data_IF_882628288744
#
_entry.id   IF_882628288744
#
_cell.length_a   1.000
_cell.length_b   1.000
_cell.length_c   1.000
_cell.angle_alpha   90.00
_cell.angle_beta   90.00
_cell.angle_gamma   90.00
#
_symmetry.space_group_name_H-M   'P 1'
#
loop_
_entity.id
_entity.type
_entity.pdbx_description
1 polymer ?
#
# COMPACT_ATOMS: atom_id res chain seq x y z
N UNK A 1 -14.94 -25.85 13.54
CA UNK A 1 -14.97 -25.07 12.47
C UNK A 1 -15.60 -23.71 12.28
N UNK A 2 -15.66 -23.37 13.74
CA UNK A 2 -16.11 -21.86 13.84
C UNK A 2 -14.49 -20.67 14.11
N UNK A 3 -13.54 -21.35 14.12
CA UNK A 3 -12.45 -20.23 14.23
C UNK A 3 -12.10 -19.68 12.94
N UNK A 4 -11.78 -20.29 11.80
CA UNK A 4 -11.70 -20.04 10.82
C UNK A 4 -13.26 -18.65 10.77
N UNK A 5 -14.07 -18.54 10.37
CA UNK A 5 -14.92 -17.93 10.70
C UNK A 5 -15.09 -16.36 11.91
N UNK A 6 -14.55 -16.78 12.66
CA UNK A 6 -13.40 -15.75 13.68
C UNK A 6 -12.67 -14.73 13.15
N UNK A 7 -11.71 -15.71 12.56
CA UNK A 7 -10.66 -14.84 11.96
C UNK A 7 -11.05 -14.05 10.99
N UNK A 8 -11.50 -14.73 10.16
CA UNK A 8 -12.12 -13.74 9.22
C UNK A 8 -13.38 -12.32 9.50
N UNK A 9 -14.12 -12.35 10.34
CA UNK A 9 -15.00 -11.18 11.04
C UNK A 9 -13.66 -10.35 11.59
N UNK A 10 -13.25 -10.66 12.38
CA UNK A 10 -11.95 -9.95 13.31
C UNK A 10 -10.98 -8.93 12.00
N UNK A 11 -11.04 -9.82 10.99
CA UNK A 11 -9.97 -9.37 9.66
C UNK A 11 -10.66 -8.05 8.98
N UNK A 12 -12.21 -8.41 9.06
CA UNK A 12 -12.45 -7.69 8.12
C UNK A 12 -13.38 -6.40 9.26
N UNK A 13 -13.05 -6.51 10.37
CA UNK A 13 -13.33 -5.60 11.87
C UNK A 13 -11.93 -4.39 11.55
N UNK A 14 -10.64 -5.94 11.65
CA UNK A 14 -9.18 -4.80 11.92
C UNK A 14 -9.39 -3.51 10.71
N UNK A 15 -9.81 -3.65 9.73
CA UNK A 15 -9.75 -3.32 7.91
C UNK A 15 -10.71 -1.94 8.11
N UNK A 16 -11.86 -2.35 8.95
CA UNK A 16 -13.11 -1.65 9.09
C UNK A 16 -12.24 -0.14 9.97
N UNK A 17 -11.63 -0.83 11.14
CA UNK A 17 -11.17 0.08 11.62
C UNK A 17 -9.83 0.90 11.66
N UNK A 18 -9.46 0.10 10.69
CA UNK A 18 -8.10 1.30 9.49
C UNK A 18 -8.97 2.30 8.55
N UNK A 19 -9.30 1.92 7.72
CA UNK A 19 -10.44 2.26 6.97
C UNK A 19 -11.06 3.86 7.86
N UNK A 20 -11.33 3.74 8.99
CA UNK A 20 -11.77 4.40 9.84
C UNK A 20 -11.28 5.58 10.37
N UNK A 21 -9.84 5.39 10.95
CA UNK A 21 -8.53 6.01 11.07
C UNK A 21 -7.52 5.69 11.01
N UNK A 22 -6.91 5.97 9.38
CA UNK A 22 -5.86 5.75 8.71
C UNK A 22 -4.50 6.13 9.28
N UNK A 23 -4.78 7.39 9.98
CA UNK A 23 -3.45 8.33 10.58
C UNK A 23 -3.27 7.79 12.29
N UNK A 24 -4.17 7.25 12.99
CA UNK A 24 -3.40 6.70 14.36
C UNK A 24 -3.48 5.26 13.94
N UNK A 25 -4.12 4.56 13.06
CA UNK A 25 -3.43 2.76 13.36
C UNK A 25 -2.42 2.91 11.98
N UNK A 26 -2.18 3.37 11.23
CA UNK A 26 -0.48 3.49 10.54
C UNK A 26 -0.82 2.45 9.47
N UNK A 27 -1.19 0.93 9.75
CA UNK A 27 -1.36 -0.05 8.78
C UNK A 27 -1.77 -1.14 9.38
N UNK A 28 -1.68 -2.66 8.65
CA UNK A 28 -2.55 -3.92 9.09
C UNK A 28 -1.79 -4.74 8.02
N UNK A 29 -1.30 -5.70 9.18
CA UNK A 29 -0.33 -6.63 8.67
C UNK A 29 -1.14 -7.87 8.28
N UNK A 30 -1.60 -9.22 7.69
CA UNK A 30 -2.80 -10.14 7.70
C UNK A 30 -1.87 -11.23 7.18
N UNK A 31 -1.55 -12.32 7.83
CA UNK A 31 -1.10 -13.56 7.01
C UNK A 31 -2.06 -14.44 6.42
N UNK A 32 -1.82 -14.71 5.36
CA UNK A 32 -3.07 -15.71 5.00
C UNK A 32 -2.27 -16.76 3.96
N UNK A 33 -2.77 -17.70 3.81
CA UNK A 33 -2.38 -18.89 2.81
C UNK A 33 -2.81 -18.35 1.11
N UNK A 34 -2.30 -18.39 0.29
CA UNK A 34 -2.99 -18.31 -0.72
C UNK A 34 -3.99 -19.12 -1.28
N UNK A 35 -5.42 -18.64 -1.82
CA UNK A 35 -6.59 -19.34 -1.74
C UNK A 35 -7.86 -18.30 -1.90
N UNK A 36 -8.55 -18.50 -1.98
CA UNK A 36 -9.92 -18.10 -2.40
C UNK A 36 -10.43 -16.82 -1.44
N UNK A 37 -10.18 -17.04 -0.21
CA UNK A 37 -10.74 -15.91 1.19
C UNK A 37 -9.50 -15.16 0.95
N UNK A 38 -8.07 -15.36 0.94
CA UNK A 38 -7.41 -13.99 0.64
C UNK A 38 -7.09 -13.13 -0.77
N UNK A 39 -7.62 -14.02 -1.74
CA UNK A 39 -8.28 -13.46 -2.78
C UNK A 39 -9.70 -12.25 -2.65
N UNK A 40 -10.53 -13.02 -1.94
CA UNK A 40 -11.92 -12.24 -1.64
C UNK A 40 -10.98 -10.65 -0.60
N UNK A 41 -10.41 -11.14 0.41
CA UNK A 41 -9.76 -9.68 1.29
C UNK A 41 -9.24 -9.18 0.25
N UNK A 42 -8.28 -9.42 -0.93
CA UNK A 42 -7.73 -8.64 -1.06
C UNK A 42 -8.60 -7.46 -2.46
N UNK A 43 -9.94 -8.11 -3.12
CA UNK A 43 -10.63 -7.28 -3.92
C UNK A 43 -11.30 -6.41 -2.97
N UNK A 44 -11.60 -6.67 -1.53
CA UNK A 44 -12.24 -6.11 -0.56
C UNK A 44 -11.71 -4.51 -0.09
N UNK A 45 -9.91 -4.93 -0.27
CA UNK A 45 -9.11 -3.78 0.20
C UNK A 45 -9.04 -2.92 -0.92
N UNK A 46 -9.23 -3.38 -2.53
CA UNK A 46 -8.92 -2.89 -3.24
C UNK A 46 -10.19 -1.69 -3.67
N UNK A 47 -11.32 -2.41 -3.64
CA UNK A 47 -12.31 -1.58 -3.13
C UNK A 47 -12.68 -0.07 -2.14
N UNK A 48 -12.30 -0.64 -0.99
CA UNK A 48 -11.96 -0.07 0.09
C UNK A 48 -11.06 1.39 0.05
N UNK A 49 -9.85 1.39 -0.94
CA UNK A 49 -9.06 2.09 -1.09
C UNK A 49 -8.60 2.41 -2.42
N UNK A 50 -8.96 3.18 -3.59
CA UNK A 50 -9.43 3.62 -4.91
C UNK A 50 -7.87 3.54 -5.12
N UNK A 51 -6.75 4.38 -3.77
CA UNK A 51 -5.68 4.63 -4.62
C UNK A 51 -4.49 3.47 -3.60
N UNK A 52 -4.62 2.39 -3.88
CA UNK A 52 -3.39 1.40 -3.30
C UNK A 52 -2.49 1.09 -4.26
N UNK A 53 -1.01 1.58 -4.05
CA UNK A 53 0.14 1.60 -4.65
C UNK A 53 0.78 0.29 -4.15
N UNK A 54 1.33 -0.71 -5.14
CA UNK A 54 2.42 -1.88 -4.45
C UNK A 54 3.46 -0.95 -4.26
N UNK A 55 4.57 -1.67 -3.39
CA UNK A 55 5.62 -1.36 -3.10
C UNK A 55 6.24 -3.00 -2.97
N UNK A 56 7.35 -2.78 -4.02
CA UNK A 56 8.18 -4.18 -4.27
C UNK A 56 9.16 -4.08 -3.23
N UNK A 57 10.28 -4.98 -3.27
CA UNK A 57 11.45 -5.25 -2.51
C UNK A 57 12.22 -4.46 -3.17
N UNK A 58 12.28 -4.65 -4.66
CA UNK A 58 13.37 -4.13 -5.10
C UNK A 58 13.29 -2.79 -5.96
N UNK A 59 12.54 -2.06 -4.96
CA UNK A 59 11.88 -0.76 -5.62
C UNK A 59 13.38 -0.05 -4.93
N UNK A 60 13.95 1.28 -5.77
CA UNK A 60 14.92 2.03 -5.56
C UNK A 60 14.15 3.83 -4.35
N UNK A 61 15.10 3.88 -3.90
CA UNK A 61 14.68 5.07 -2.47
C UNK A 61 14.25 6.35 -3.12
N UNK A 62 15.12 6.71 -4.90
CA UNK A 62 14.42 7.68 -5.84
C UNK A 62 13.00 7.37 -6.12
N UNK A 63 12.54 5.60 -6.30
CA UNK A 63 11.03 5.59 -6.50
C UNK A 63 10.60 5.96 -5.72
N UNK A 64 10.93 5.38 -4.20
CA UNK A 64 10.19 5.45 -3.08
C UNK A 64 9.73 7.46 -2.16
N UNK A 65 10.59 7.81 -2.45
CA UNK A 65 11.10 9.19 -1.93
C UNK A 65 10.96 10.87 -2.85
N UNK A 66 11.45 10.13 -4.29
CA UNK A 66 11.75 11.19 -5.09
C UNK A 66 13.08 11.13 -4.87
N UNK A 67 14.03 12.10 -6.24
CA UNK A 67 15.35 12.24 -6.56
C UNK A 67 15.37 13.38 -7.62
N UNK A 68 16.28 13.74 -7.83
CA UNK A 68 16.85 14.18 -9.49
C UNK A 68 16.47 13.79 -10.20
N UNK A 69 15.61 14.55 -11.48
CA UNK A 69 14.87 14.14 -12.68
C UNK A 69 16.26 15.01 -13.43
N UNK A 70 17.16 14.34 -13.84
CA UNK A 70 18.56 14.35 -15.02
C UNK A 70 18.17 15.37 -15.95
N UNK A 71 16.88 14.44 -16.26
CA UNK A 71 16.69 14.80 -17.98
C UNK A 71 15.94 16.08 -17.90
N UNK A 72 14.82 16.26 -16.87
CA UNK A 72 14.41 17.85 -16.89
C UNK A 72 14.92 18.73 -16.15
N UNK A 73 16.18 18.75 -15.62
CA UNK A 73 17.31 19.30 -14.98
C UNK A 73 18.26 20.34 -16.28
N UNK A 74 18.20 18.66 -17.08
CA UNK A 74 19.12 19.34 -18.25
C UNK A 74 18.11 20.41 -19.31
N UNK A 75 17.19 19.80 -19.49
CA UNK A 75 16.27 20.80 -19.93
C UNK A 75 16.05 21.81 -19.46
N UNK A 76 15.99 22.44 -18.59
CA UNK A 76 15.69 23.43 -17.83
C UNK A 76 16.76 24.18 -17.33
N UNK A 77 17.67 23.77 -17.44
CA UNK A 77 18.80 24.33 -17.06
C UNK A 77 19.21 24.69 -15.33
N UNK A 78 18.36 23.79 -14.40
CA UNK A 78 17.95 24.19 -13.15
C UNK A 78 17.96 22.78 -12.67
N UNK A 79 17.98 22.70 -11.39
CA UNK A 79 17.93 21.28 -10.74
C UNK A 79 16.32 21.41 -10.57
N UNK A 80 15.79 20.20 -10.90
CA UNK A 80 14.67 19.77 -10.57
C UNK A 80 14.47 18.32 -10.26
N UNK A 81 13.24 18.37 -9.08
CA UNK A 81 13.23 16.85 -8.14
C UNK A 81 11.98 16.57 -8.73
N UNK A 82 11.92 14.67 -9.05
CA UNK A 82 10.79 13.90 -9.51
C UNK A 82 9.92 13.54 -8.06
N UNK A 83 8.85 13.99 -8.09
CA UNK A 83 8.40 12.83 -6.88
C UNK A 83 8.28 11.24 -6.53
N UNK A 84 8.83 11.25 -4.97
CA UNK A 84 8.53 9.70 -4.87
C UNK A 84 7.07 9.03 -4.65
N UNK A 85 6.81 8.13 -5.36
CA UNK A 85 5.59 7.27 -4.49
C UNK A 85 4.63 7.59 -3.36
N UNK A 86 5.85 7.83 -2.23
CA UNK A 86 5.59 8.35 -0.99
C UNK A 86 4.98 9.78 -0.68
N UNK A 87 5.22 10.70 -1.78
CA UNK A 87 4.99 11.94 -1.81
C UNK A 87 3.33 11.88 -1.64
N UNK A 88 3.09 10.83 -2.32
CA UNK A 88 1.29 10.82 -2.32
C UNK A 88 0.33 10.03 -1.21
N UNK A 89 -0.97 10.83 -0.61
CA UNK A 89 -1.51 10.19 -0.14
C UNK A 89 -2.08 9.33 -0.17
N UNK A 90 -1.70 7.93 -0.07
CA UNK A 90 -2.48 6.64 -0.40
C UNK A 90 -2.34 5.82 0.16
N UNK A 91 -3.00 4.43 -0.21
CA UNK A 91 -2.89 3.52 0.86
C UNK A 91 -1.95 2.54 0.09
N UNK A 92 -0.74 1.61 0.66
CA UNK A 92 0.15 0.64 -0.15
C UNK A 92 0.42 -0.50 0.53
N UNK A 93 -0.03 -1.26 -0.67
CA UNK A 93 -0.09 -2.77 -0.23
C UNK A 93 1.63 -3.02 -0.29
N UNK A 94 2.51 -3.86 0.36
CA UNK A 94 3.94 -4.23 0.33
C UNK A 94 4.18 -5.77 -0.11
N UNK A 95 4.56 -5.57 -1.46
CA UNK A 95 4.63 -6.81 -1.92
C UNK A 95 5.85 -7.79 -1.72
N UNK A 96 5.79 -8.62 -0.99
CA UNK A 96 6.54 -9.60 -0.58
C UNK A 96 7.30 -10.71 -1.70
N UNK A 97 8.38 -10.72 -1.76
CA UNK A 97 9.26 -11.65 -2.85
C UNK A 97 8.79 -13.03 -2.95
#
# INVERSE_FOLDING_TARGET
MTQGLDSWVKTLLALRLLSANPTGLKGLVIRARSGPIRDRLIEIIQNAAPALYKIYPIMSDEQLFGGLDLVQTLQQQKLVYAQGLLARSAWAQLCMA
#
